data_IF_832005856277
#
_entry.id   IF_832005856277
#
_cell.length_a   1.000
_cell.length_b   1.000
_cell.length_c   1.000
_cell.angle_alpha   90.00
_cell.angle_beta   90.00
_cell.angle_gamma   90.00
#
_symmetry.space_group_name_H-M   'P 1'
#
loop_
_entity.id
_entity.type
_entity.pdbx_description
1 polymer ?
#
# COMPACT_ATOMS: atom_id res chain seq x y z
N UNK A 1 6.86 22.75 -5.29
CA UNK A 1 6.18 23.34 -5.87
C UNK A 1 5.06 24.10 -5.36
N UNK A 2 4.19 24.94 -5.27
CA UNK A 2 3.09 25.15 -4.34
C UNK A 2 2.09 24.09 -4.15
N UNK A 3 1.63 23.59 -4.94
CA UNK A 3 0.57 22.34 -5.23
C UNK A 3 0.60 21.84 -3.98
N UNK A 4 2.46 20.89 -3.94
CA UNK A 4 2.23 19.64 -3.17
C UNK A 4 2.33 20.47 -1.59
N UNK A 5 2.83 21.99 -1.48
CA UNK A 5 3.02 22.04 -0.38
C UNK A 5 1.26 22.35 0.24
N UNK A 6 0.73 22.69 -0.50
CA UNK A 6 -0.77 22.84 -0.07
C UNK A 6 -1.37 21.43 0.28
N UNK A 7 -0.88 20.44 -0.59
CA UNK A 7 -1.18 19.03 -0.22
C UNK A 7 -1.27 18.48 1.11
N UNK A 8 0.36 18.88 1.38
CA UNK A 8 0.58 18.39 2.51
C UNK A 8 0.43 18.72 3.69
N UNK A 9 0.13 20.28 3.73
CA UNK A 9 -0.52 21.01 4.58
C UNK A 9 -2.02 20.47 5.05
N UNK A 10 -3.07 19.96 3.74
CA UNK A 10 -4.01 19.46 3.49
C UNK A 10 -4.34 18.33 4.53
N UNK A 11 -3.24 16.97 4.07
CA UNK A 11 -3.75 15.90 4.07
C UNK A 11 -3.26 15.74 5.70
N UNK A 12 -2.49 16.58 6.07
CA UNK A 12 -2.08 16.60 7.68
C UNK A 12 -3.11 16.82 8.46
N UNK A 13 -4.32 17.96 8.27
CA UNK A 13 -5.84 18.18 8.77
C UNK A 13 -6.64 17.22 8.68
N UNK A 14 -6.69 16.17 7.47
CA UNK A 14 -7.85 15.35 7.11
C UNK A 14 -8.22 14.79 8.32
N UNK A 15 -9.30 14.64 8.35
CA UNK A 15 -9.62 13.75 9.27
C UNK A 15 -9.75 11.92 9.43
N UNK A 16 -9.70 11.28 9.92
CA UNK A 16 -9.74 9.69 9.98
C UNK A 16 -10.54 9.34 9.05
N UNK A 17 -10.00 8.62 7.53
CA UNK A 17 -11.29 8.09 6.72
C UNK A 17 -11.77 6.93 7.65
N UNK A 18 -12.84 7.11 8.34
CA UNK A 18 -13.10 6.13 9.55
C UNK A 18 -13.90 4.90 8.12
N UNK A 19 -13.63 3.86 8.63
CA UNK A 19 -15.00 2.65 8.03
C UNK A 19 -16.33 3.26 8.30
N UNK A 20 -16.96 3.46 9.06
CA UNK A 20 -18.00 4.31 9.28
C UNK A 20 -18.68 5.22 8.15
N UNK A 21 -17.54 6.35 7.65
CA UNK A 21 -17.61 7.53 6.88
C UNK A 21 -17.70 6.85 5.37
N UNK A 22 -17.27 5.83 4.76
CA UNK A 22 -16.98 4.60 3.62
C UNK A 22 -18.59 3.93 3.39
N UNK A 23 -19.11 3.52 5.00
CA UNK A 23 -20.23 3.08 5.04
C UNK A 23 -21.34 3.74 4.49
N UNK A 24 -21.38 5.15 5.43
CA UNK A 24 -22.24 5.88 4.82
C UNK A 24 -22.25 6.23 3.15
N UNK A 25 -21.30 7.04 3.01
CA UNK A 25 -21.37 6.92 1.29
C UNK A 25 -21.45 5.20 0.30
N UNK A 26 -22.10 4.52 0.64
CA UNK A 26 -23.22 3.57 0.09
C UNK A 26 -21.65 2.72 -0.76
N UNK A 27 -21.25 3.23 -0.70
CA UNK A 27 -19.54 2.80 -1.67
C UNK A 27 -19.16 1.36 -1.40
N UNK A 28 -19.98 0.23 -1.84
CA UNK A 28 -19.26 -0.98 -1.24
C UNK A 28 -19.53 -2.11 -1.80
N UNK A 29 -18.22 -2.25 -2.82
CA UNK A 29 -17.80 -3.80 -3.15
C UNK A 29 -16.75 -3.76 -1.20
N UNK A 30 -17.16 -3.87 -0.70
CA UNK A 30 -15.97 -4.08 0.62
C UNK A 30 -14.70 -5.45 -0.29
N UNK A 31 -13.74 -4.34 -0.43
CA UNK A 31 -12.35 -5.72 -0.66
C UNK A 31 -12.07 -6.35 0.87
N UNK A 32 -12.23 -7.28 1.27
CA UNK A 32 -12.36 -7.89 3.08
C UNK A 32 -10.67 -7.81 3.29
N UNK A 33 -9.76 -8.01 2.28
CA UNK A 33 -8.56 -7.57 2.34
C UNK A 33 -7.80 -6.18 2.57
N UNK A 34 -8.40 -4.86 1.92
CA UNK A 34 -8.50 -4.01 1.88
C UNK A 34 -8.66 -3.42 3.35
N UNK A 35 -9.98 -3.82 4.31
CA UNK A 35 -10.12 -3.65 5.25
C UNK A 35 -9.55 -4.28 6.49
N UNK A 36 -8.98 -5.73 5.97
CA UNK A 36 -8.18 -6.13 6.80
C UNK A 36 -6.98 -5.35 7.18
N UNK A 37 -6.63 -5.01 6.06
CA UNK A 37 -4.94 -3.76 6.15
C UNK A 37 -5.46 -2.30 6.94
N UNK A 38 -6.69 -2.29 6.88
CA UNK A 38 -6.62 -0.71 7.60
C UNK A 38 -7.42 -1.30 8.56
N UNK A 39 -7.87 -2.32 9.20
CA UNK A 39 -8.01 -2.78 10.58
C UNK A 39 -6.56 -2.70 11.14
N UNK A 40 -5.67 -3.59 10.19
CA UNK A 40 -4.23 -3.71 11.05
C UNK A 40 -3.29 -2.82 11.56
N UNK A 41 -3.20 -1.50 10.56
CA UNK A 41 -2.88 -0.35 10.53
C UNK A 41 -2.95 0.45 12.14
N UNK A 42 -4.54 0.33 12.29
CA UNK A 42 -5.17 0.61 13.79
C UNK A 42 -4.35 0.24 14.98
N UNK A 43 -4.22 -1.17 14.24
CA UNK A 43 -3.81 -1.96 15.94
C UNK A 43 -2.28 -1.66 16.05
N UNK A 44 -1.61 -1.75 15.34
CA UNK A 44 -0.30 -2.12 14.75
C UNK A 44 0.20 -0.77 13.59
N UNK A 45 0.51 0.85 14.67
CA UNK A 45 1.41 1.46 13.13
C UNK A 45 2.29 1.00 12.43
N UNK A 46 1.94 0.96 11.61
CA UNK A 46 3.25 0.78 10.32
C UNK A 46 3.36 2.13 9.53
N UNK A 47 5.10 1.92 9.12
CA UNK A 47 5.30 3.12 8.60
C UNK A 47 5.15 3.58 7.19
N UNK A 48 4.72 2.01 6.86
CA UNK A 48 4.35 2.28 5.07
C UNK A 48 3.71 0.67 4.80
N UNK A 49 3.21 0.72 3.81
CA UNK A 49 2.23 -0.82 3.61
C UNK A 49 2.81 -1.10 1.89
N UNK A 50 3.76 -2.49 2.47
CA UNK A 50 3.83 -2.78 0.75
C UNK A 50 3.19 -3.72 0.02
N UNK A 51 2.94 -3.69 -1.16
CA UNK A 51 1.73 -3.87 -2.00
C UNK A 51 2.31 -4.45 -3.18
N UNK A 52 2.85 -6.11 -3.68
CA UNK A 52 3.28 -6.83 -4.74
C UNK A 52 1.88 -6.59 -5.65
N UNK A 53 1.80 -6.25 -6.63
CA UNK A 53 0.27 -6.01 -7.51
C UNK A 53 0.86 -5.94 -9.22
N UNK A 54 0.42 -6.97 -9.86
CA UNK A 54 0.72 -6.88 -11.40
C UNK A 54 -0.15 -5.85 -11.97
N UNK A 55 -1.37 -6.17 -11.65
CA UNK A 55 -1.57 -4.86 -12.16
C UNK A 55 -2.90 -3.97 -11.24
N UNK A 56 -2.40 -3.87 -9.87
CA UNK A 56 -2.53 -2.65 -9.43
C UNK A 56 -3.92 -2.92 -8.38
N UNK A 57 -4.44 -3.75 -8.44
CA UNK A 57 -6.12 -3.96 -8.39
C UNK A 57 -6.09 -4.22 -6.60
N UNK A 58 -4.75 -5.06 -5.99
CA UNK A 58 -4.93 -4.54 -4.38
C UNK A 58 -4.27 -3.11 -3.90
N UNK A 59 -3.63 -2.57 -4.56
CA UNK A 59 -2.90 -1.56 -4.17
C UNK A 59 -4.12 -0.28 -4.09
N UNK A 60 -4.61 -0.32 -5.13
CA UNK A 60 -5.92 0.70 -5.59
C UNK A 60 -7.17 0.42 -4.11
N UNK A 61 -7.25 -0.88 -3.76
CA UNK A 61 -7.97 -1.51 -2.94
C UNK A 61 -7.51 -0.98 -1.67
N UNK A 62 -6.68 -0.62 -1.19
CA UNK A 62 -6.28 -0.29 0.21
C UNK A 62 -6.07 1.15 0.25
N UNK A 63 -5.62 1.55 -0.88
CA UNK A 63 -5.63 3.31 -1.25
C UNK A 63 -7.19 4.17 -1.29
N UNK A 64 -8.06 3.25 -1.21
CA UNK A 64 -9.79 3.85 -1.34
C UNK A 64 -9.34 3.97 0.14
N UNK A 65 -9.00 3.23 1.09
CA UNK A 65 -9.25 3.67 2.18
C UNK A 65 -8.38 4.81 2.79
N UNK A 66 -7.91 5.69 1.99
CA UNK A 66 -7.05 7.20 2.15
C UNK A 66 -6.12 6.46 3.65
N UNK A 67 -5.50 5.27 3.82
CA UNK A 67 -4.83 5.28 4.91
C UNK A 67 -3.41 6.07 5.30
N UNK A 68 -2.86 6.88 6.51
CA UNK A 68 -2.28 8.08 7.03
C UNK A 68 -0.58 7.51 6.36
N UNK A 69 -0.86 6.39 5.67
CA UNK A 69 1.02 5.84 5.28
C UNK A 69 0.69 5.74 4.34
N UNK A 70 2.21 5.90 3.40
CA UNK A 70 2.44 5.41 1.63
C UNK A 70 1.91 4.10 1.77
N UNK A 71 1.80 3.94 0.27
CA UNK A 71 1.35 2.64 -0.09
C UNK A 71 2.42 2.35 -1.62
N UNK A 72 3.80 1.71 -0.72
CA UNK A 72 4.45 0.94 -1.59
C UNK A 72 4.12 -0.29 -2.77
N UNK A 73 3.40 0.70 -4.14
CA UNK A 73 3.20 -0.59 -5.00
C UNK A 73 4.19 -1.29 -5.69
N UNK A 74 4.54 -2.40 -5.50
CA UNK A 74 5.84 -3.11 -6.56
C UNK A 74 4.92 -3.90 -7.61
N UNK A 75 5.08 -3.53 -8.65
CA UNK A 75 4.63 -4.43 -9.82
C UNK A 75 5.53 -3.97 -11.16
N UNK A 76 4.88 -4.99 -12.13
CA UNK A 76 6.33 -5.80 -12.99
C UNK A 76 5.53 -4.51 -14.58
N UNK A 77 4.16 -4.26 -14.44
CA UNK A 77 3.40 -4.09 -15.74
C UNK A 77 3.59 -2.02 -15.62
N UNK A 78 4.18 -1.57 -16.76
CA UNK A 78 4.67 -0.58 -16.51
C UNK A 78 3.08 0.73 -17.01
N UNK A 79 2.28 0.02 -17.92
CA UNK A 79 1.11 0.94 -17.57
C UNK A 79 0.29 0.57 -16.42
N UNK A 80 0.45 -0.31 -16.00
CA UNK A 80 -0.25 -0.64 -14.05
C UNK A 80 0.27 0.37 -13.33
N UNK A 81 1.80 0.51 -13.15
CA UNK A 81 2.18 1.31 -12.95
C UNK A 81 2.36 2.85 -12.73
N UNK A 82 2.20 3.51 -13.83
CA UNK A 82 1.76 4.54 -14.50
C UNK A 82 0.18 4.81 -13.81
N UNK A 83 -0.45 4.34 -14.20
CA UNK A 83 -1.84 4.85 -13.51
C UNK A 83 -2.55 4.45 -11.61
N UNK A 84 -1.23 3.93 -10.80
CA UNK A 84 -0.91 4.02 -9.84
C UNK A 84 -0.92 5.11 -8.91
N UNK A 85 0.22 5.65 -9.99
CA UNK A 85 0.52 7.04 -9.46
C UNK A 85 -0.53 7.83 -9.63
N UNK A 86 -1.41 7.89 -10.04
CA UNK A 86 -2.71 8.90 -9.51
C UNK A 86 -3.62 8.49 -8.78
N UNK A 87 -3.55 7.35 -7.82
CA UNK A 87 -4.06 6.55 -6.87
C UNK A 87 -3.58 7.22 -5.58
N UNK A 88 -4.45 7.71 -4.85
CA UNK A 88 -4.04 8.84 -3.25
C UNK A 88 -3.06 7.32 -3.13
N UNK A 89 -2.16 8.34 -1.94
CA UNK A 89 -1.14 7.34 -1.24
C UNK A 89 -0.19 6.67 -2.11
N UNK A 90 0.07 5.97 -2.86
CA UNK A 90 0.48 5.00 -3.97
C UNK A 90 1.98 5.20 -4.17
N UNK A 91 2.81 5.16 -3.91
CA UNK A 91 4.04 5.50 -4.98
C UNK A 91 4.35 3.92 -5.45
N UNK A 92 4.15 4.05 -6.70
CA UNK A 92 4.36 2.85 -7.78
C UNK A 92 6.60 2.74 -7.29
N UNK A 93 6.27 1.60 -7.29
CA UNK A 93 7.91 0.84 -7.82
C UNK A 93 7.89 0.06 -9.08
N UNK A 94 8.92 -0.11 -9.81
CA UNK A 94 9.11 -1.23 -10.80
C UNK A 94 9.61 -2.16 -10.15
N UNK A 95 9.30 -3.12 -10.11
CA UNK A 95 9.38 -4.53 -9.66
C UNK A 95 10.28 -5.61 -11.44
N UNK A 96 11.59 -5.80 -11.33
CA UNK A 96 11.56 -6.41 -12.30
C UNK A 96 11.59 -8.16 -12.14
N UNK A 97 11.64 -8.29 -11.27
CA UNK A 97 11.22 -9.77 -11.05
C UNK A 97 10.81 -9.92 -9.47
N UNK A 98 9.61 -10.83 -8.74
CA UNK A 98 9.23 -11.46 -7.74
C UNK A 98 10.82 -11.40 -6.86
N UNK A 99 10.40 -11.18 -5.50
CA UNK A 99 11.77 -11.64 -4.82
C UNK A 99 11.67 -12.84 -3.87
N UNK A 100 12.32 -13.95 -4.13
CA UNK A 100 12.08 -14.61 -2.95
C UNK A 100 12.42 -14.37 -2.02
N UNK A 101 12.73 -13.31 -1.02
CA UNK A 101 12.53 -12.56 0.24
C UNK A 101 11.85 -11.24 0.19
N UNK A 102 10.60 -11.33 0.74
CA UNK A 102 10.13 -9.50 0.80
C UNK A 102 10.73 -9.16 1.57
N UNK A 103 11.12 -9.75 2.46
CA UNK A 103 11.92 -8.89 4.12
C UNK A 103 13.12 -7.80 3.22
N UNK A 104 14.33 -8.88 2.71
CA UNK A 104 15.10 -8.50 2.35
C UNK A 104 15.40 -7.43 0.87
N UNK A 105 14.22 -8.11 0.53
CA UNK A 105 13.68 -6.79 -0.78
C UNK A 105 13.03 -5.08 -0.55
N UNK A 106 12.57 -5.42 1.03
CA UNK A 106 11.76 -4.36 1.17
C UNK A 106 12.36 -3.35 2.17
N UNK A 107 14.03 -4.04 2.32
CA UNK A 107 14.95 -3.39 3.53
C UNK A 107 15.56 -2.58 2.21
N UNK A 108 16.17 -3.32 1.03
CA UNK A 108 16.99 -2.50 0.34
C UNK A 108 15.93 -1.28 -0.40
N UNK A 109 14.81 -1.60 -0.95
CA UNK A 109 13.90 -0.33 -1.27
C UNK A 109 13.75 0.08 -0.45
N UNK A 110 13.85 0.12 1.13
CA UNK A 110 13.82 2.00 1.97
C UNK A 110 14.78 2.35 2.07
N UNK A 111 16.24 1.62 1.70
CA UNK A 111 17.17 2.28 2.08
C UNK A 111 17.26 3.18 0.39
N UNK A 112 17.22 2.34 -0.92
CA UNK A 112 16.85 3.18 -2.00
C UNK A 112 15.98 4.51 -1.86
N UNK A 113 15.00 4.36 -1.12
CA UNK A 113 13.85 5.61 -1.17
C UNK A 113 14.43 6.69 0.26
N UNK A 114 15.45 6.29 0.53
CA UNK A 114 15.89 7.19 2.29
C UNK A 114 14.61 6.90 2.92
N UNK A 115 13.99 6.04 3.14
CA UNK A 115 12.43 5.35 4.42
C UNK A 115 13.62 5.26 5.50
N UNK A 116 13.16 5.62 6.21
CA UNK A 116 13.34 5.24 7.97
C UNK A 116 12.86 4.80 7.95
N UNK A 117 12.05 3.40 7.82
CA UNK A 117 10.73 2.79 8.28
C UNK A 117 11.33 1.55 9.02
N UNK A 118 10.41 1.38 10.35
CA UNK A 118 10.71 0.84 11.38
C UNK A 118 9.90 -0.42 11.36
N UNK A 119 8.67 -0.31 10.68
CA UNK A 119 7.11 -1.44 10.65
C UNK A 119 6.59 -1.31 9.46
N UNK A 120 7.01 -2.27 8.82
CA UNK A 120 6.09 -2.17 7.23
C UNK A 120 5.01 -3.38 7.45
N UNK A 121 3.91 -3.14 6.80
CA UNK A 121 3.08 -4.48 6.44
C UNK A 121 2.85 -4.85 5.35
N UNK A 122 3.46 -5.81 4.69
CA UNK A 122 3.28 -6.31 3.82
C UNK A 122 1.94 -7.20 3.39
N UNK A 123 1.10 -7.03 2.00
CA UNK A 123 -0.07 -7.17 1.53
C UNK A 123 0.32 -8.14 0.31
N UNK A 124 0.11 -9.39 0.48
CA UNK A 124 0.35 -10.19 -0.73
C UNK A 124 -0.47 -11.44 -0.48
N UNK A 125 -0.82 -12.18 -1.87
CA UNK A 125 -1.34 -13.61 -1.81
C UNK A 125 -0.94 -13.94 -3.41
N UNK A 126 -1.64 -15.00 -3.89
CA UNK A 126 -1.34 -15.33 -5.14
C UNK A 126 -0.12 -14.41 -6.16
N UNK A 127 1.09 -15.46 -6.89
CA UNK A 127 1.66 -14.80 -8.04
C UNK A 127 1.66 -15.45 -8.75
N UNK A 128 2.66 -15.16 -9.77
CA UNK A 128 2.80 -15.95 -10.72
C UNK A 128 3.73 -16.99 -10.59
N UNK A 129 4.23 -16.47 -9.60
CA UNK A 129 5.83 -17.38 -9.27
C UNK A 129 5.09 -18.62 -7.99
N UNK A 130 3.87 -17.82 -7.55
CA UNK A 130 3.78 -18.80 -5.79
C UNK A 130 1.92 -18.89 -6.22
N UNK A 131 1.04 -19.52 -7.12
CA UNK A 131 0.13 -19.42 -7.95
C UNK A 131 -1.13 -20.62 -6.47
N UNK A 132 -0.37 -21.08 -5.94
CA UNK A 132 -0.63 -21.59 -4.49
C UNK A 132 -0.82 -20.76 -3.21
N UNK A 133 0.15 -19.84 -3.23
CA UNK A 133 0.25 -18.87 -2.11
C UNK A 133 -0.86 -18.39 -1.51
N UNK A 134 -1.38 -18.34 -0.37
CA UNK A 134 -2.63 -17.77 0.46
C UNK A 134 -2.12 -16.34 0.54
N UNK A 135 -3.26 -16.00 0.62
CA UNK A 135 -4.01 -14.29 0.70
C UNK A 135 -2.97 -14.44 1.81
N UNK A 136 -2.01 -13.10 2.53
CA UNK A 136 -1.46 -12.98 3.93
C UNK A 136 -1.13 -11.53 4.06
N UNK A 137 -1.10 -11.54 5.01
CA UNK A 137 -0.82 -9.69 5.52
C UNK A 137 0.51 -10.52 6.45
N UNK A 138 1.92 -9.20 6.06
CA UNK A 138 3.05 -9.89 7.32
C UNK A 138 3.36 -8.29 7.84
N UNK A 139 3.46 -8.85 8.92
CA UNK A 139 4.35 -7.41 9.96
C UNK A 139 5.95 -7.54 10.10
N UNK A 140 6.69 -6.97 9.13
CA UNK A 140 7.73 -7.05 8.55
C UNK A 140 8.63 -5.46 9.96
N UNK A 141 9.52 -6.08 10.69
CA UNK A 141 10.55 -5.15 11.31
C UNK A 141 12.04 -5.14 10.94
N UNK A 142 11.97 -4.03 11.29
CA UNK A 142 13.78 -3.41 9.97
C UNK A 142 14.88 -3.21 11.46
#
# INVERSE_FOLDING_TARGET
MMLAKIAAFIETHRPPSSLAFQREMGDVVVNPKAMLVERALEVVPCDAVLVPSREGTTARAVARWRTPVWIIAAGRQPSALQGLAFSYGVYPVDLAEEPVNWREYTRSLLLELGLRSQKVLLVTGPSTRHPEANQRLELMSF
#
